data_IF_475200911473
#
_entry.id   IF_475200911473
#
_cell.length_a   1.000
_cell.length_b   1.000
_cell.length_c   1.000
_cell.angle_alpha   90.00
_cell.angle_beta   90.00
_cell.angle_gamma   90.00
#
_symmetry.space_group_name_H-M   'P 1'
#
loop_
_entity.id
_entity.type
_entity.pdbx_description
1 polymer ?
#
# COMPACT_ATOMS: atom_id res chain seq x y z
N UNK A 1 32.88 4.06 -5.35
CA UNK A 1 32.59 1.96 -5.39
C UNK A 1 33.54 1.21 -6.77
N UNK A 2 34.02 0.27 -6.17
CA UNK A 2 35.17 -0.26 -7.26
C UNK A 2 34.51 -1.19 -8.32
N UNK A 3 34.58 -0.79 -9.39
CA UNK A 3 34.19 -1.99 -10.38
C UNK A 3 33.39 -3.14 -10.39
N UNK A 4 34.65 -4.05 -9.64
CA UNK A 4 34.51 -5.65 -9.22
C UNK A 4 33.14 -5.52 -8.15
N UNK A 5 33.07 -4.57 -7.63
CA UNK A 5 31.24 -5.18 -6.83
C UNK A 5 30.06 -4.48 -7.50
N UNK A 6 30.22 -3.48 -8.49
CA UNK A 6 29.19 -3.66 -9.69
C UNK A 6 29.04 -4.87 -10.32
N UNK A 7 30.30 -5.59 -10.45
CA UNK A 7 30.40 -6.48 -11.64
C UNK A 7 29.75 -7.79 -10.72
N UNK A 8 30.21 -7.79 -9.53
CA UNK A 8 29.57 -9.02 -8.23
C UNK A 8 27.75 -9.01 -8.27
N UNK A 9 27.65 -7.68 -8.05
CA UNK A 9 26.31 -6.88 -8.10
C UNK A 9 25.00 -7.62 -9.51
N UNK A 10 25.54 -6.98 -9.96
CA UNK A 10 25.15 -7.35 -11.55
C UNK A 10 24.86 -9.25 -11.27
N UNK A 11 25.91 -9.90 -11.32
CA UNK A 11 25.87 -11.23 -11.43
C UNK A 11 24.83 -12.13 -10.82
N UNK A 12 24.61 -11.46 -8.95
CA UNK A 12 24.38 -11.22 -8.28
C UNK A 12 22.15 -11.61 -8.86
N UNK A 13 21.95 -10.07 -9.06
CA UNK A 13 20.90 -9.74 -9.44
C UNK A 13 20.50 -10.85 -10.50
N UNK A 14 21.41 -11.33 -11.76
CA UNK A 14 20.96 -12.20 -12.95
C UNK A 14 20.92 -13.19 -12.31
N UNK A 15 21.83 -13.89 -11.59
CA UNK A 15 21.03 -15.13 -10.83
C UNK A 15 20.24 -14.93 -9.89
N UNK A 16 19.61 -14.09 -8.98
CA UNK A 16 18.41 -14.05 -8.41
C UNK A 16 17.09 -13.83 -8.99
N UNK A 17 17.16 -13.45 -10.46
CA UNK A 17 16.18 -12.91 -11.23
C UNK A 17 16.14 -14.88 -11.71
N UNK A 18 17.23 -15.43 -12.10
CA UNK A 18 17.14 -16.67 -12.74
C UNK A 18 16.44 -17.73 -12.02
N UNK A 19 16.84 -17.39 -10.60
CA UNK A 19 16.28 -18.30 -9.48
C UNK A 19 14.88 -18.35 -9.60
N UNK A 20 14.27 -17.11 -9.50
CA UNK A 20 12.78 -16.35 -9.22
C UNK A 20 12.02 -17.16 -10.37
N UNK A 21 12.69 -17.40 -11.66
CA UNK A 21 11.97 -17.77 -12.63
C UNK A 21 11.70 -18.90 -12.43
N UNK A 22 13.26 -20.06 -11.83
CA UNK A 22 13.24 -21.19 -11.79
C UNK A 22 12.39 -22.01 -10.60
N UNK A 23 12.01 -21.13 -9.69
CA UNK A 23 11.31 -21.48 -8.80
C UNK A 23 9.45 -21.17 -8.56
N UNK A 24 9.07 -19.94 -9.66
CA UNK A 24 7.84 -20.28 -10.00
C UNK A 24 7.36 -18.81 -11.18
N UNK A 25 7.41 -19.51 -12.49
CA UNK A 25 7.13 -18.92 -13.52
C UNK A 25 6.16 -18.01 -13.76
N UNK A 26 5.38 -17.54 -12.60
CA UNK A 26 4.38 -16.96 -12.55
C UNK A 26 5.19 -15.25 -11.48
N UNK A 27 5.94 -15.38 -11.34
CA UNK A 27 6.78 -14.57 -10.77
C UNK A 27 7.30 -13.60 -11.60
N UNK A 28 7.73 -14.01 -12.58
CA UNK A 28 8.09 -13.06 -14.08
C UNK A 28 6.97 -11.96 -14.78
N UNK A 29 5.61 -12.64 -14.47
CA UNK A 29 4.71 -11.60 -14.70
C UNK A 29 3.90 -10.91 -13.15
N UNK A 30 4.66 -11.02 -12.67
CA UNK A 30 3.92 -9.95 -11.16
C UNK A 30 4.42 -8.91 -10.99
N UNK A 31 3.59 -8.27 -11.66
CA UNK A 31 3.51 -6.52 -11.74
C UNK A 31 2.61 -6.18 -10.61
N UNK A 32 3.09 -5.35 -9.97
CA UNK A 32 2.63 -4.98 -8.53
C UNK A 32 1.67 -3.59 -9.16
N UNK A 33 1.64 -2.93 -10.42
CA UNK A 33 0.88 -2.42 -10.50
C UNK A 33 -0.34 -3.19 -11.53
N UNK A 34 -0.04 -3.92 -12.00
CA UNK A 34 -1.15 -4.63 -13.10
C UNK A 34 -1.95 -6.01 -11.57
N UNK A 35 -1.67 -5.76 -10.36
CA UNK A 35 -2.23 -6.65 -9.50
C UNK A 35 -3.25 -4.84 -8.90
N UNK A 36 -2.85 -4.52 -8.75
CA UNK A 36 -3.57 -2.79 -8.40
C UNK A 36 -4.75 -2.69 -9.14
N UNK A 37 -4.71 -3.13 -10.62
CA UNK A 37 -6.02 -3.09 -11.48
C UNK A 37 -6.52 -4.28 -11.28
N UNK A 38 -5.82 -5.48 -10.78
CA UNK A 38 -6.66 -6.43 -10.72
C UNK A 38 -7.34 -6.78 -9.37
N UNK A 39 -7.08 -5.92 -8.45
CA UNK A 39 -7.94 -6.09 -7.08
C UNK A 39 -8.74 -4.70 -7.17
N UNK A 40 -9.93 -4.81 -7.28
CA UNK A 40 -10.98 -3.53 -7.34
C UNK A 40 -11.07 -2.86 -5.81
N UNK A 41 -11.48 -2.00 -5.69
CA UNK A 41 -11.92 -1.05 -4.45
C UNK A 41 -13.25 -2.21 -4.12
N UNK A 42 -13.18 -2.98 -2.81
CA UNK A 42 -13.98 -3.62 -2.10
C UNK A 42 -15.26 -2.82 -1.75
N UNK A 43 -16.43 -2.79 -2.14
CA UNK A 43 -17.97 -2.06 -1.35
C UNK A 43 -17.47 -2.37 0.29
N UNK A 44 -18.09 -1.03 0.60
CA UNK A 44 -18.22 -0.85 2.49
C UNK A 44 -18.57 -2.10 2.99
N UNK A 45 -20.04 -2.64 2.35
CA UNK A 45 -20.27 -3.61 3.19
C UNK A 45 -19.38 -4.96 3.11
N UNK A 46 -18.77 -5.37 2.02
CA UNK A 46 -17.04 -6.76 1.77
C UNK A 46 -16.26 -6.33 2.76
N UNK A 47 -15.98 -4.92 3.73
CA UNK A 47 -14.80 -4.45 3.68
C UNK A 47 -15.20 -4.67 5.67
N UNK A 48 -16.49 -4.36 5.89
CA UNK A 48 -17.57 -4.63 7.38
C UNK A 48 -17.59 -6.53 7.07
N UNK A 49 -17.61 -6.97 6.31
CA UNK A 49 -17.99 -8.33 6.55
C UNK A 49 -16.44 -9.25 7.02
N UNK A 50 -15.61 -8.81 6.20
CA UNK A 50 -14.44 -9.27 6.18
C UNK A 50 -12.86 -8.53 7.30
N UNK A 51 -13.24 -7.06 7.28
CA UNK A 51 -12.32 -6.14 8.55
C UNK A 51 -13.15 -5.70 9.61
N UNK A 52 -14.72 -5.98 9.32
CA UNK A 52 -15.37 -4.96 10.07
C UNK A 52 -15.26 -5.92 11.61
N UNK A 53 -16.55 -5.78 12.45
CA UNK A 53 -17.29 -6.08 13.46
C UNK A 53 -17.56 -7.34 13.25
N UNK A 54 -18.17 -8.08 11.96
CA UNK A 54 -19.18 -8.94 11.93
C UNK A 54 -18.93 -10.43 12.39
N UNK A 55 -17.20 -10.58 12.65
CA UNK A 55 -16.63 -11.63 13.21
C UNK A 55 -16.32 -11.38 14.42
N UNK A 56 -16.33 -10.11 14.89
CA UNK A 56 -16.06 -9.63 16.32
C UNK A 56 -16.59 -8.57 16.85
N UNK A 57 -18.39 -8.45 17.55
CA UNK A 57 -18.85 -7.46 17.46
C UNK A 57 -18.10 -6.08 18.58
N UNK A 58 -17.25 -6.78 19.44
CA UNK A 58 -16.47 -5.40 19.73
C UNK A 58 -15.39 -5.45 19.70
N UNK A 59 -14.73 -5.64 18.05
CA UNK A 59 -13.50 -5.29 17.65
C UNK A 59 -13.46 -3.99 16.89
N UNK A 60 -12.55 -3.56 16.78
CA UNK A 60 -12.54 -2.28 15.50
C UNK A 60 -13.33 -2.66 14.82
N UNK A 61 -13.55 -1.29 13.93
CA UNK A 61 -14.35 -1.68 12.57
C UNK A 61 -13.37 -1.44 11.56
N UNK A 62 -14.13 -1.52 10.51
CA UNK A 62 -13.08 -1.87 9.13
C UNK A 62 -12.38 -0.52 9.02
N UNK A 63 -13.30 0.62 8.96
CA UNK A 63 -12.42 1.88 8.68
C UNK A 63 -11.05 2.04 10.13
N UNK A 64 -10.98 1.92 11.34
CA UNK A 64 -9.62 1.81 12.15
C UNK A 64 -9.21 1.41 11.96
N UNK A 65 -9.70 -0.17 11.62
CA UNK A 65 -8.29 -1.30 11.03
C UNK A 65 -7.35 -0.55 9.79
N UNK A 66 -8.43 -0.02 8.92
CA UNK A 66 -7.89 0.67 7.49
C UNK A 66 -6.38 1.73 8.00
N UNK A 67 -7.66 2.35 8.68
CA UNK A 67 -5.99 3.87 9.38
C UNK A 67 -4.84 3.31 9.89
N UNK A 68 -5.28 2.48 10.50
CA UNK A 68 -3.94 1.53 11.57
C UNK A 68 -3.30 0.95 10.47
N UNK A 69 -3.89 -0.06 9.59
CA UNK A 69 -3.00 -0.17 8.45
C UNK A 69 -2.22 0.90 7.48
N UNK A 70 -2.82 2.39 7.35
CA UNK A 70 -2.20 2.70 6.26
C UNK A 70 -1.29 3.14 7.31
N UNK A 71 -1.31 3.74 8.74
CA UNK A 71 0.04 4.03 9.59
C UNK A 71 0.89 3.10 9.47
N UNK A 72 0.76 1.49 9.33
CA UNK A 72 1.94 0.63 8.99
C UNK A 72 2.31 0.58 7.88
N UNK A 73 1.88 0.75 6.52
CA UNK A 73 2.34 1.17 5.08
C UNK A 73 3.29 2.07 5.18
N UNK A 74 2.68 3.57 5.85
CA UNK A 74 3.62 4.49 5.78
C UNK A 74 4.98 4.44 6.78
N UNK A 75 5.20 3.64 7.60
CA UNK A 75 6.53 3.20 8.36
C UNK A 75 7.22 2.49 7.47
N UNK A 76 6.77 1.10 6.39
CA UNK A 76 7.39 0.65 5.94
C UNK A 76 8.08 1.11 4.65
N UNK A 77 7.53 2.24 4.22
CA UNK A 77 8.08 3.15 3.07
C UNK A 77 7.66 2.73 1.81
N UNK A 78 8.91 2.96 0.75
CA UNK A 78 8.50 2.69 -0.78
C UNK A 78 8.11 1.25 -0.96
N UNK A 79 8.33 0.13 -0.48
CA UNK A 79 8.27 -1.23 -0.69
C UNK A 79 6.89 -1.40 -0.51
N UNK A 80 5.64 -0.54 0.26
CA UNK A 80 4.73 -0.42 0.71
C UNK A 80 3.70 0.48 -0.42
N UNK A 81 3.95 1.38 -1.19
CA UNK A 81 3.16 2.25 -2.09
C UNK A 81 2.19 1.17 -3.00
N UNK A 82 2.14 0.62 -3.47
CA UNK A 82 1.13 0.10 -3.97
C UNK A 82 -0.30 -0.10 -2.97
N UNK A 83 0.57 -1.09 -1.81
CA UNK A 83 -0.47 -1.69 -0.86
C UNK A 83 -0.85 -0.37 -0.29
N UNK A 84 -0.65 0.76 -0.06
CA UNK A 84 -0.96 1.76 0.35
C UNK A 84 -1.78 2.55 -0.04
N UNK A 85 -1.58 2.49 -1.50
CA UNK A 85 -2.63 3.27 -2.54
C UNK A 85 -3.96 2.65 -2.43
N UNK A 86 -4.21 1.09 -2.43
CA UNK A 86 -4.79 0.20 -2.75
C UNK A 86 -6.00 0.34 -0.92
N UNK A 87 -5.07 0.83 0.13
CA UNK A 87 -5.48 0.89 1.49
C UNK A 87 -6.22 2.11 1.38
N UNK A 88 -6.16 3.42 1.02
CA UNK A 88 -6.75 4.40 1.00
C UNK A 88 -7.57 4.41 0.52
N UNK A 89 -7.87 3.71 -0.86
CA UNK A 89 -9.24 3.73 -1.71
C UNK A 89 -10.11 2.89 -0.67
N UNK A 90 -10.13 1.61 -0.26
CA UNK A 90 -10.38 1.18 0.70
C UNK A 90 -10.99 1.65 1.80
N UNK A 91 -10.12 2.70 2.58
CA UNK A 91 -10.22 3.32 3.65
C UNK A 91 -11.70 4.91 3.63
N UNK A 92 -11.27 5.11 2.01
CA UNK A 92 -12.18 6.37 1.68
C UNK A 92 -13.40 5.19 1.44
N UNK A 93 -13.98 4.15 0.87
CA UNK A 93 -14.90 3.48 1.04
C UNK A 93 -15.50 3.44 2.31
N UNK A 94 -14.80 2.64 3.48
CA UNK A 94 -15.03 2.52 4.47
C UNK A 94 -15.82 3.55 5.64
N UNK A 95 -15.23 5.01 4.39
CA UNK A 95 -15.84 5.95 5.54
C UNK A 95 -14.43 6.86 6.33
N UNK A 96 -13.64 6.42 6.06
CA UNK A 96 -12.65 7.42 6.35
C UNK A 96 -12.53 8.50 5.81
N UNK A 97 -12.12 9.45 6.72
CA UNK A 97 -12.18 11.48 5.88
C UNK A 97 -10.42 11.25 5.01
N UNK A 98 -10.35 11.74 4.03
CA UNK A 98 -9.24 12.43 3.34
C UNK A 98 -8.43 12.73 4.71
N UNK A 99 -9.26 13.88 5.51
CA UNK A 99 -8.43 14.11 7.00
C UNK A 99 -7.64 13.35 7.54
N UNK A 100 -8.39 12.58 7.98
CA UNK A 100 -8.12 11.57 8.74
C UNK A 100 -7.16 10.75 8.37
N UNK A 101 -7.26 10.40 7.31
CA UNK A 101 -5.52 9.79 6.27
C UNK A 101 -4.56 10.29 6.25
N UNK A 102 -4.71 11.82 6.44
CA UNK A 102 -3.67 12.65 6.30
C UNK A 102 -2.84 13.08 7.42
N UNK A 103 -4.15 12.89 8.56
CA UNK A 103 -3.37 13.16 9.89
C UNK A 103 -2.75 11.32 10.29
N UNK A 104 -3.21 10.71 10.00
CA UNK A 104 -2.73 9.14 10.25
C UNK A 104 -1.10 9.00 9.53
N UNK A 105 -0.86 9.59 7.85
CA UNK A 105 0.29 9.81 7.65
C UNK A 105 0.83 10.70 8.49
N UNK A 106 0.70 12.12 8.70
CA UNK A 106 1.46 12.68 9.17
C UNK A 106 2.27 11.99 10.81
N UNK A 107 1.29 11.70 11.24
CA UNK A 107 1.55 11.19 12.60
C UNK A 107 3.36 10.31 12.51
N UNK A 108 2.76 9.33 11.65
CA UNK A 108 3.68 8.52 11.09
C UNK A 108 5.60 9.32 10.75
N UNK A 109 5.12 10.48 10.45
CA UNK A 109 6.82 11.33 10.71
C UNK A 109 7.50 10.97 12.15
N UNK A 110 6.77 10.36 12.62
CA UNK A 110 7.76 10.65 14.43
C UNK A 110 8.18 9.31 14.26
N UNK A 111 7.74 8.06 13.56
CA UNK A 111 8.03 6.86 13.25
C UNK A 111 8.60 6.38 12.11
N UNK A 112 8.35 6.36 11.10
CA UNK A 112 9.47 6.38 9.72
C UNK A 112 10.08 7.71 9.05
N UNK A 113 9.89 8.75 9.65
CA UNK A 113 10.73 9.96 9.22
C UNK A 113 9.77 10.86 8.74
N UNK A 114 10.29 12.48 8.05
CA UNK A 114 9.66 12.44 7.11
C UNK A 114 9.73 12.32 5.41
N UNK A 115 10.74 11.61 4.98
CA UNK A 115 10.60 11.06 3.66
C UNK A 115 9.58 10.06 3.63
N UNK A 116 9.49 9.22 4.61
CA UNK A 116 8.30 8.57 4.42
C UNK A 116 6.83 9.16 4.74
N UNK A 117 6.62 9.76 4.92
CA UNK A 117 5.39 10.20 5.43
C UNK A 117 5.02 11.20 4.32
N UNK A 118 6.19 11.94 3.42
CA UNK A 118 5.74 13.03 2.37
C UNK A 118 5.94 12.08 1.54
N UNK A 119 6.33 10.57 0.96
CA UNK A 119 5.74 9.70 -0.26
C UNK A 119 5.13 9.26 0.42
N UNK A 120 4.08 9.09 1.64
CA UNK A 120 2.63 8.47 1.40
C UNK A 120 1.73 10.06 1.39
N UNK A 121 1.98 10.85 1.62
CA UNK A 121 0.96 12.21 1.55
C UNK A 121 0.84 12.25 -0.23
N UNK A 122 2.25 12.34 -0.64
CA UNK A 122 1.78 12.37 -2.58
C UNK A 122 1.35 11.26 -3.06
N UNK A 123 1.27 10.04 -2.71
CA UNK A 123 0.43 8.90 -2.84
C UNK A 123 -0.94 9.28 -2.52
N UNK A 124 -1.59 9.64 -1.26
CA UNK A 124 -3.17 10.06 -1.09
C UNK A 124 -3.60 10.84 -1.52
N UNK A 125 -2.97 12.02 -1.91
CA UNK A 125 -3.06 12.93 -2.61
C UNK A 125 -3.64 12.63 -3.93
N UNK A 126 -2.82 11.83 -4.84
CA UNK A 126 -2.93 11.02 -6.21
C UNK A 126 -4.61 10.51 -5.82
N UNK A 127 -4.46 9.48 -4.91
CA UNK A 127 -5.96 8.49 -5.03
C UNK A 127 -6.88 9.87 -4.85
N UNK A 128 -6.85 10.88 -3.75
CA UNK A 128 -8.27 12.01 -3.62
C UNK A 128 -8.43 12.74 -5.02
N UNK A 129 -7.49 12.78 -5.77
CA UNK A 129 -7.66 13.29 -7.36
C UNK A 129 -8.95 12.96 -8.06
N UNK A 130 -7.54 11.64 -8.32
CA UNK A 130 -8.58 10.40 -8.89
C UNK A 130 -10.46 10.26 -8.43
N UNK A 131 -10.12 10.05 -7.23
CA UNK A 131 -11.45 9.45 -6.75
C UNK A 131 -12.84 10.83 -7.00
N UNK A 132 -12.03 12.42 -6.91
CA UNK A 132 -12.90 13.39 -7.40
C UNK A 132 -13.35 13.51 -8.96
N UNK A 133 -12.52 13.19 -9.63
CA UNK A 133 -13.11 12.60 -10.80
C UNK A 133 -13.99 11.72 -11.70
N UNK A 134 -13.65 10.27 -10.71
CA UNK A 134 -15.13 9.59 -10.49
C UNK A 134 -16.44 10.16 -10.29
N UNK A 135 -16.83 11.33 -9.51
CA UNK A 135 -18.03 11.49 -8.66
C UNK A 135 -18.50 12.55 -9.67
N UNK A 136 -17.87 13.47 -10.53
CA UNK A 136 -18.26 14.45 -11.41
C UNK A 136 -19.11 13.60 -12.78
#
# INVERSE_FOLDING_TARGET
MTDDFSKLFSNMMEQSAEMARLFNPALESFNPAAMEKLFPTMSKDMMEMWFGKTFNREGLDSRTRLLVTIAALTVLGAQADSQLRLTIRHALEAGATQREIAEVIFQMSMFGGVPAMTRALEIAQSVFDENSGENE
#
